data_IF_194034178671
#
_entry.id   IF_194034178671
#
_cell.length_a   1.000
_cell.length_b   1.000
_cell.length_c   1.000
_cell.angle_alpha   90.00
_cell.angle_beta   90.00
_cell.angle_gamma   90.00
#
_symmetry.space_group_name_H-M   'P 1'
#
loop_
_entity.id
_entity.type
_entity.pdbx_description
1 polymer ?
#
# COMPACT_ATOMS: atom_id res chain seq x y z
N UNK A 1 9.32 15.59 -35.33
CA UNK A 1 9.93 14.56 -34.85
C UNK A 1 10.54 14.58 -33.37
N UNK A 2 10.70 14.56 -32.83
CA UNK A 2 10.61 14.82 -31.26
C UNK A 2 9.42 14.06 -30.61
N UNK A 3 8.47 15.27 -30.77
CA UNK A 3 7.28 14.60 -30.37
C UNK A 3 6.24 13.21 -30.48
N UNK A 4 6.75 12.72 -31.51
CA UNK A 4 6.57 11.11 -31.99
C UNK A 4 7.67 10.52 -31.36
N UNK A 5 8.94 10.40 -31.18
CA UNK A 5 9.41 9.72 -30.46
C UNK A 5 9.07 9.92 -28.87
N UNK A 6 8.66 10.64 -29.06
CA UNK A 6 8.73 10.69 -27.26
C UNK A 6 7.26 10.38 -26.94
N UNK A 7 6.12 10.07 -27.95
CA UNK A 7 4.50 9.40 -27.58
C UNK A 7 4.88 8.01 -27.94
N UNK A 8 6.17 7.39 -29.04
CA UNK A 8 6.34 5.89 -28.75
C UNK A 8 6.88 5.64 -27.50
N UNK A 9 7.46 6.16 -26.76
CA UNK A 9 8.61 5.69 -25.83
C UNK A 9 7.38 6.02 -24.27
N UNK A 10 7.03 6.78 -24.62
CA UNK A 10 5.91 7.49 -23.25
C UNK A 10 4.46 6.01 -23.01
N UNK A 11 4.10 5.67 -24.51
CA UNK A 11 3.06 4.85 -24.53
C UNK A 11 3.72 3.40 -24.27
N UNK A 12 5.18 2.97 -24.34
CA UNK A 12 5.86 2.18 -24.40
C UNK A 12 5.68 1.76 -22.43
N UNK A 13 6.47 2.79 -21.96
CA UNK A 13 6.60 2.92 -20.78
C UNK A 13 5.22 3.21 -19.94
N UNK A 14 4.25 3.35 -20.60
CA UNK A 14 3.02 3.24 -19.61
C UNK A 14 2.24 1.75 -20.19
N UNK A 15 2.72 1.16 -21.08
CA UNK A 15 2.15 -0.03 -21.10
C UNK A 15 2.49 -1.14 -19.96
N UNK A 16 4.14 -1.07 -19.62
CA UNK A 16 4.66 -1.58 -18.69
C UNK A 16 4.38 -1.42 -17.54
N UNK A 17 4.37 -0.11 -17.00
CA UNK A 17 4.02 0.22 -15.78
C UNK A 17 2.59 0.07 -15.29
N UNK A 18 1.56 0.06 -16.49
CA UNK A 18 0.04 -0.24 -16.20
C UNK A 18 0.22 -1.82 -15.69
N UNK A 19 0.57 -2.40 -16.64
CA UNK A 19 0.89 -4.20 -16.46
C UNK A 19 1.09 -4.77 -15.44
N UNK A 20 2.32 -4.03 -14.62
CA UNK A 20 2.88 -3.92 -13.72
C UNK A 20 1.40 -3.36 -12.15
N UNK A 21 0.69 -2.90 -12.21
CA UNK A 21 -0.22 -2.62 -11.42
C UNK A 21 -0.34 -1.17 -11.05
N UNK A 22 0.75 -0.30 -11.97
CA UNK A 22 0.88 1.06 -11.15
C UNK A 22 -0.90 1.93 -11.69
N UNK A 23 -1.16 2.59 -10.78
CA UNK A 23 -3.03 3.20 -10.71
C UNK A 23 -2.44 4.71 -11.05
N UNK A 24 -2.81 5.31 -12.24
CA UNK A 24 -2.23 6.48 -12.33
C UNK A 24 -2.81 7.63 -11.15
N UNK A 25 -1.82 8.23 -10.45
CA UNK A 25 -2.56 9.06 -9.12
C UNK A 25 -1.65 10.54 -8.78
N UNK A 26 -1.75 10.87 -7.86
CA UNK A 26 -0.98 12.05 -7.35
C UNK A 26 0.48 12.07 -6.66
N UNK A 27 0.57 10.59 -6.37
CA UNK A 27 1.39 9.90 -5.68
C UNK A 27 2.23 8.88 -5.86
N UNK A 28 3.44 8.82 -5.47
CA UNK A 28 4.37 8.00 -5.96
C UNK A 28 4.59 7.61 -7.74
N UNK A 29 4.44 5.75 -7.95
CA UNK A 29 4.46 5.64 -8.93
C UNK A 29 3.69 5.64 -10.48
N UNK A 30 2.06 6.25 -9.33
CA UNK A 30 1.19 6.40 -10.31
C UNK A 30 0.92 8.22 -10.69
N UNK A 31 2.06 8.67 -9.53
CA UNK A 31 2.41 10.23 -10.14
C UNK A 31 3.01 10.01 -11.82
N UNK A 32 3.57 9.19 -11.74
CA UNK A 32 4.76 8.85 -13.35
C UNK A 32 3.43 8.59 -14.23
N UNK A 33 3.17 7.80 -14.12
CA UNK A 33 2.31 7.18 -15.40
C UNK A 33 1.47 8.23 -15.58
N UNK A 34 0.53 8.96 -14.40
CA UNK A 34 -0.49 9.91 -14.83
C UNK A 34 0.53 11.28 -16.12
N UNK A 35 1.70 11.54 -15.52
CA UNK A 35 2.41 12.34 -16.22
C UNK A 35 2.77 11.86 -17.48
N UNK A 36 3.18 10.42 -17.76
CA UNK A 36 3.46 10.24 -19.26
C UNK A 36 1.99 10.30 -20.09
N UNK A 37 1.06 10.05 -18.93
CA UNK A 37 -0.36 10.33 -20.16
C UNK A 37 -0.40 11.25 -20.58
N UNK A 38 -0.16 12.25 -19.99
CA UNK A 38 -0.76 14.18 -20.04
C UNK A 38 0.34 14.44 -21.13
N UNK A 39 1.77 14.05 -21.02
CA UNK A 39 2.80 14.04 -22.17
C UNK A 39 2.71 13.92 -23.14
N UNK A 40 2.23 12.78 -23.06
CA UNK A 40 1.87 11.94 -24.42
C UNK A 40 0.48 12.38 -25.30
N UNK A 41 -0.44 12.74 -24.30
CA UNK A 41 -1.53 13.89 -24.51
C UNK A 41 -1.06 15.20 -25.03
N UNK A 42 -0.50 15.94 -24.69
CA UNK A 42 0.07 17.17 -25.07
C UNK A 42 0.65 17.37 -26.68
N UNK A 43 1.73 16.03 -26.84
CA UNK A 43 2.39 15.88 -27.83
C UNK A 43 1.93 15.43 -28.90
N UNK A 44 0.43 14.32 -29.00
CA UNK A 44 -0.66 14.41 -29.60
C UNK A 44 -1.09 15.48 -30.32
N UNK A 45 -1.66 16.69 -29.49
CA UNK A 45 -2.15 17.86 -29.82
C UNK A 45 -1.54 18.82 -30.50
N UNK A 46 0.48 18.59 -30.43
CA UNK A 46 0.55 19.19 -30.78
C UNK A 46 1.15 19.15 -31.98
N UNK A 47 1.19 17.66 -32.59
CA UNK A 47 1.12 17.64 -33.93
C UNK A 47 -0.23 17.05 -34.52
N UNK A 48 -1.53 18.19 -34.23
CA UNK A 48 -2.79 17.97 -34.67
C UNK A 48 -3.06 16.30 -34.76
N UNK A 49 -2.80 15.19 -33.92
CA UNK A 49 -3.22 14.29 -33.90
C UNK A 49 -4.32 13.86 -32.98
N UNK A 50 -5.67 13.36 -33.98
CA UNK A 50 -6.61 12.81 -32.90
C UNK A 50 -6.75 11.52 -32.75
N UNK A 51 -6.05 10.95 -32.48
CA UNK A 51 -5.80 9.77 -32.10
C UNK A 51 -5.53 9.16 -30.61
N UNK A 52 -6.48 8.04 -29.87
CA UNK A 52 -6.98 7.93 -28.83
C UNK A 52 -5.54 7.10 -28.41
N UNK A 53 -5.05 7.97 -27.27
CA UNK A 53 -3.86 7.14 -26.45
C UNK A 53 -4.02 5.65 -26.56
N UNK A 54 -5.33 4.76 -25.90
CA UNK A 54 -5.30 3.57 -26.10
C UNK A 54 -5.45 2.58 -27.29
N UNK A 55 -5.16 3.33 -28.28
CA UNK A 55 -4.93 3.01 -29.95
C UNK A 55 -3.35 2.70 -30.03
N UNK A 56 -2.86 3.73 -29.44
CA UNK A 56 -1.10 3.74 -29.36
C UNK A 56 -0.89 2.74 -28.52
N UNK A 57 -1.24 2.28 -27.61
CA UNK A 57 -1.19 1.94 -26.32
C UNK A 57 -1.39 0.08 -26.85
N UNK A 58 -2.22 -0.03 -27.53
CA UNK A 58 -2.51 -1.53 -27.50
C UNK A 58 -2.04 -1.41 -29.00
N UNK A 59 -1.04 -0.74 -29.41
CA UNK A 59 0.12 -1.29 -30.80
C UNK A 59 1.22 -1.25 -30.08
N UNK A 60 1.40 -0.77 -29.25
CA UNK A 60 2.73 -1.41 -28.43
C UNK A 60 2.67 -2.79 -27.75
N UNK A 61 1.17 -3.11 -27.13
CA UNK A 61 0.86 -4.39 -26.46
C UNK A 61 1.36 -5.29 -27.67
N UNK A 62 0.58 -5.27 -29.18
CA UNK A 62 0.44 -5.83 -30.04
C UNK A 62 2.28 -6.35 -30.58
N UNK A 63 2.82 -5.31 -30.55
CA UNK A 63 4.22 -5.93 -31.20
C UNK A 63 5.07 -6.35 -29.43
N UNK A 64 4.44 -6.41 -28.72
CA UNK A 64 5.39 -6.80 -27.60
C UNK A 64 4.48 -8.02 -26.77
N UNK A 65 3.60 -8.40 -26.95
CA UNK A 65 2.43 -9.86 -26.93
C UNK A 65 3.52 -11.20 -26.63
N UNK A 66 4.47 -11.28 -27.97
CA UNK A 66 5.07 -12.57 -27.90
C UNK A 66 6.37 -12.46 -26.74
N UNK A 67 6.59 -11.13 -26.39
CA UNK A 67 8.07 -11.80 -25.55
C UNK A 67 7.55 -11.44 -23.83
N UNK A 68 6.53 -10.30 -23.76
CA UNK A 68 5.59 -10.40 -22.98
C UNK A 68 3.71 -10.41 -22.69
N UNK A 69 3.54 -12.07 -22.94
CA UNK A 69 2.36 -12.51 -22.79
C UNK A 69 1.44 -11.89 -21.73
N UNK A 70 2.08 -11.59 -20.49
CA UNK A 70 1.30 -10.83 -19.37
C UNK A 70 0.85 -9.31 -19.67
N UNK A 71 1.43 -9.06 -20.37
CA UNK A 71 0.68 -7.73 -21.20
C UNK A 71 -0.36 -7.61 -22.11
N UNK A 72 -0.51 -8.63 -22.78
CA UNK A 72 -1.74 -9.18 -23.81
C UNK A 72 -2.59 -9.63 -22.76
N UNK A 73 -2.53 -10.42 -21.61
CA UNK A 73 -3.42 -10.95 -20.49
C UNK A 73 -4.13 -9.58 -20.07
N UNK A 74 -3.41 -8.65 -19.90
CA UNK A 74 -3.97 -7.32 -19.03
C UNK A 74 -4.40 -6.35 -19.91
N UNK A 75 -4.59 -6.38 -21.24
CA UNK A 75 -4.75 -5.68 -21.84
C UNK A 75 -5.63 -4.57 -21.98
N UNK A 76 -7.18 -5.05 -21.63
CA UNK A 76 -8.22 -4.54 -21.79
C UNK A 76 -8.39 -3.22 -20.19
N UNK A 77 -7.76 -4.04 -19.57
CA UNK A 77 -7.18 -2.88 -17.55
C UNK A 77 -6.64 -1.55 -18.58
N UNK A 78 -4.89 -2.07 -19.11
CA UNK A 78 -4.15 -1.07 -19.57
C UNK A 78 -5.05 -0.02 -20.73
N UNK A 79 -5.87 -0.30 -21.28
CA UNK A 79 -6.49 -0.04 -22.13
C UNK A 79 -7.39 0.94 -21.50
N UNK A 80 -7.86 0.63 -20.88
CA UNK A 80 -9.43 1.40 -19.88
C UNK A 80 -8.58 2.69 -19.12
N UNK A 81 -7.29 2.24 -18.07
CA UNK A 81 -6.35 3.21 -17.14
C UNK A 81 -6.08 4.31 -18.17
N UNK A 82 -5.44 4.01 -19.33
CA UNK A 82 -4.91 5.37 -19.92
C UNK A 82 -6.58 5.95 -20.73
N UNK A 83 -7.57 5.60 -21.25
CA UNK A 83 -8.71 6.49 -21.27
C UNK A 83 -8.60 7.21 -20.34
N UNK A 84 -9.62 6.65 -18.95
CA UNK A 84 -9.93 7.13 -17.94
C UNK A 84 -8.83 8.55 -17.23
N UNK A 85 -7.47 8.27 -17.54
CA UNK A 85 -6.54 9.58 -17.23
C UNK A 85 -6.69 10.58 -18.19
N UNK A 86 -6.85 9.78 -19.41
CA UNK A 86 -7.10 10.67 -20.93
C UNK A 86 -8.35 11.50 -20.64
N UNK A 87 -9.36 11.22 -19.93
CA UNK A 87 -10.64 11.63 -19.95
C UNK A 87 -10.96 12.58 -18.52
N UNK A 88 -10.02 12.29 -17.58
CA UNK A 88 -9.77 13.12 -16.66
C UNK A 88 -9.02 14.07 -17.15
N UNK A 89 -8.29 14.26 -18.03
CA UNK A 89 -6.93 14.86 -18.16
C UNK A 89 -7.86 15.77 -18.99
N UNK A 90 -8.77 15.79 -20.21
CA UNK A 90 -9.47 16.97 -21.15
C UNK A 90 -10.51 17.28 -20.22
N UNK A 91 -10.87 16.84 -18.84
CA UNK A 91 -11.71 18.05 -17.79
C UNK A 91 -10.85 18.59 -17.28
N UNK A 92 -9.82 18.72 -16.69
CA UNK A 92 -8.82 19.18 -15.96
C UNK A 92 -8.22 20.14 -16.98
N UNK A 93 -8.19 20.36 -18.25
CA UNK A 93 -7.31 20.90 -19.40
C UNK A 93 -8.46 22.14 -19.59
N UNK A 94 -9.71 21.63 -19.83
CA UNK A 94 -11.25 22.72 -19.73
C UNK A 94 -11.29 23.46 -18.57
N UNK A 95 -11.31 23.35 -17.11
CA UNK A 95 -11.07 23.89 -16.07
C UNK A 95 -9.64 24.97 -15.99
N UNK A 96 -8.44 24.72 -16.11
CA UNK A 96 -7.47 24.87 -16.88
C UNK A 96 -7.14 26.33 -16.79
N UNK A 97 -8.30 27.19 -17.96
CA UNK A 97 -8.12 28.27 -17.95
C UNK A 97 -8.41 29.20 -16.95
N UNK A 98 -9.62 28.73 -16.29
CA UNK A 98 -10.14 29.96 -15.08
C UNK A 98 -9.10 29.38 -13.68
N UNK A 99 -8.52 28.48 -13.52
CA UNK A 99 -7.18 28.25 -12.82
C UNK A 99 -5.71 29.55 -12.68
N UNK A 100 -5.63 29.36 -13.87
CA UNK A 100 -4.23 29.87 -14.68
C UNK A 100 -4.56 31.47 -13.94
N UNK A 101 -6.01 32.13 -14.89
CA UNK A 101 -6.42 33.31 -14.76
C UNK A 101 -6.35 33.46 -13.40
N UNK A 102 -6.77 32.69 -12.30
CA UNK A 102 -6.94 33.25 -10.87
C UNK A 102 -5.34 33.26 -10.17
N UNK A 103 -4.24 32.96 -10.70
CA UNK A 103 -2.79 32.29 -10.53
C UNK A 103 -2.49 33.75 -10.63
N UNK A 104 -2.63 34.20 -12.00
CA UNK A 104 -2.22 35.61 -12.44
C UNK A 104 -2.59 36.86 -11.97
N UNK A 105 -3.83 36.56 -11.64
CA UNK A 105 -4.51 37.52 -10.60
C UNK A 105 -3.78 37.89 -9.44
N UNK A 106 -3.26 36.77 -8.80
CA UNK A 106 -2.53 36.71 -7.70
C UNK A 106 -1.03 37.19 -7.71
N UNK A 107 -0.40 36.52 -8.66
CA UNK A 107 0.80 37.22 -9.23
C UNK A 107 1.07 39.00 -9.65
N UNK A 108 -0.04 39.50 -10.05
CA UNK A 108 -0.48 40.86 -10.25
C UNK A 108 -0.54 41.65 -9.05
N UNK A 109 -1.10 41.01 -8.25
CA UNK A 109 -1.47 41.76 -7.05
C UNK A 109 -0.46 41.95 -6.18
N UNK A 110 0.28 40.83 -6.03
CA UNK A 110 2.01 41.07 -5.14
C UNK A 110 3.29 41.50 -6.13
N UNK A 111 2.46 41.92 -7.43
CA UNK A 111 3.38 43.25 -8.23
C UNK A 111 4.48 42.29 -9.27
N UNK A 112 4.27 41.04 -9.26
CA UNK A 112 4.94 40.23 -10.43
C UNK A 112 4.21 40.09 -12.01
N UNK A 113 5.40 39.67 -12.71
CA UNK A 113 5.05 40.12 -14.25
C UNK A 113 4.85 38.46 -15.07
N UNK A 114 5.24 37.53 -14.30
CA UNK A 114 5.58 36.06 -14.58
C UNK A 114 5.45 35.08 -13.82
N UNK A 115 5.08 34.15 -14.17
CA UNK A 115 4.80 33.03 -14.11
C UNK A 115 6.19 32.11 -13.97
N UNK A 116 6.59 31.69 -12.33
CA UNK A 116 7.87 31.20 -12.20
C UNK A 116 7.64 29.55 -12.03
N UNK A 117 8.78 29.44 -12.04
CA UNK A 117 9.05 27.83 -11.91
C UNK A 117 8.33 27.14 -10.47
N UNK A 118 8.26 27.54 -9.45
CA UNK A 118 7.44 27.11 -8.26
C UNK A 118 5.94 26.87 -8.61
N UNK A 119 5.43 28.11 -9.20
CA UNK A 119 3.77 28.26 -9.08
C UNK A 119 3.47 27.38 -10.11
N UNK A 120 4.68 27.18 -11.29
CA UNK A 120 4.35 25.62 -12.39
C UNK A 120 4.26 24.48 -11.69
N UNK A 121 5.37 24.60 -10.50
CA UNK A 121 4.90 23.18 -9.57
C UNK A 121 3.49 22.69 -8.71
N UNK A 122 3.33 24.06 -8.28
CA UNK A 122 2.18 24.05 -7.22
C UNK A 122 0.92 24.04 -8.18
N UNK A 123 1.29 24.68 -10.16
CA UNK A 123 -0.14 24.24 -10.70
C UNK A 123 -0.02 23.08 -11.15
N UNK A 124 1.18 22.20 -11.55
CA UNK A 124 1.31 21.20 -11.55
C UNK A 124 0.72 20.17 -10.50
N UNK A 125 1.11 19.71 -9.48
CA UNK A 125 0.88 19.15 -8.29
C UNK A 125 -0.66 19.26 -7.76
N UNK A 126 -0.96 20.32 -7.64
CA UNK A 126 -2.62 20.71 -6.88
C UNK A 126 -3.53 20.64 -8.28
N UNK A 127 -3.19 21.19 -9.22
CA UNK A 127 -4.24 21.27 -10.22
C UNK A 127 -4.08 20.60 -11.65
N UNK A 128 -2.91 19.67 -11.85
CA UNK A 128 -2.54 18.87 -12.57
C UNK A 128 -2.24 19.52 -14.11
N UNK A 129 -2.08 21.11 -14.08
CA UNK A 129 -1.66 21.47 -15.44
C UNK A 129 0.07 21.44 -15.82
N UNK A 130 -0.24 20.97 -16.77
CA UNK A 130 1.46 21.02 -17.34
C UNK A 130 1.80 22.13 -17.97
N UNK A 131 2.85 22.77 -17.68
CA UNK A 131 3.33 23.90 -18.10
C UNK A 131 3.05 24.63 -19.83
N UNK A 132 3.25 23.46 -20.48
CA UNK A 132 2.93 23.83 -21.77
C UNK A 132 1.57 24.19 -21.87
N UNK A 133 0.55 23.75 -20.86
CA UNK A 133 -0.95 24.07 -21.03
C UNK A 133 -0.88 25.27 -20.47
N UNK A 134 -0.04 25.70 -19.32
CA UNK A 134 -0.17 26.89 -18.45
C UNK A 134 0.26 27.99 -19.53
N UNK A 135 1.39 27.62 -19.97
CA UNK A 135 1.74 28.92 -21.41
C UNK A 135 0.60 29.00 -22.37
N UNK A 136 -0.12 28.06 -22.84
CA UNK A 136 -1.14 28.22 -23.61
C UNK A 136 -2.41 29.53 -23.38
N UNK A 137 -2.44 29.15 -22.16
CA UNK A 137 -3.25 29.72 -21.45
C UNK A 137 -3.33 31.10 -20.67
N UNK A 138 -1.75 31.17 -20.24
CA UNK A 138 -1.39 32.33 -19.43
C UNK A 138 -1.25 33.67 -20.40
N UNK A 139 -1.66 35.27 -19.96
CA UNK A 139 -1.32 36.56 -20.80
C UNK A 139 0.12 36.91 -19.85
N UNK A 140 0.54 36.07 -18.99
CA UNK A 140 1.91 36.61 -18.51
C UNK A 140 2.99 35.90 -18.89
N UNK A 141 4.43 36.14 -18.72
CA UNK A 141 5.42 35.23 -19.58
C UNK A 141 5.34 34.11 -18.49
N UNK A 142 5.79 33.00 -19.25
CA UNK A 142 6.05 31.81 -18.27
C UNK A 142 7.46 31.24 -19.03
N UNK A 143 8.13 31.11 -17.64
CA UNK A 143 9.41 30.22 -17.15
C UNK A 143 9.40 29.15 -17.32
N UNK A 144 9.22 28.38 -18.28
CA UNK A 144 9.16 26.67 -18.26
C UNK A 144 10.92 26.15 -18.27
N UNK A 145 11.72 25.92 -17.03
CA UNK A 145 12.92 25.38 -17.38
C UNK A 145 13.15 24.31 -18.14
N UNK A 146 14.03 23.97 -18.36
CA UNK A 146 14.14 22.57 -18.87
C UNK A 146 14.58 21.86 -18.41
N UNK A 147 14.97 21.28 -16.66
CA UNK A 147 14.68 20.53 -16.12
C UNK A 147 13.12 20.52 -15.70
N UNK A 148 12.28 21.11 -15.78
CA UNK A 148 11.21 20.84 -15.05
C UNK A 148 10.54 19.68 -14.27
N UNK A 149 10.44 18.55 -15.46
CA UNK A 149 9.81 17.38 -14.80
C UNK A 149 10.86 16.28 -14.30
N UNK A 150 12.34 16.74 -14.13
CA UNK A 150 12.98 16.38 -13.31
C UNK A 150 13.20 17.05 -11.81
N UNK A 151 12.74 17.99 -11.58
CA UNK A 151 12.18 18.69 -10.20
C UNK A 151 11.33 17.78 -9.85
N UNK A 152 10.46 18.18 -10.64
CA UNK A 152 8.77 17.65 -10.19
C UNK A 152 9.14 15.52 -10.03
N UNK A 153 9.78 15.22 -10.42
CA UNK A 153 9.47 13.56 -10.35
C UNK A 153 10.95 13.42 -8.84
N UNK A 154 11.77 14.44 -8.89
CA UNK A 154 12.81 14.56 -7.57
C UNK A 154 11.58 15.03 -6.33
N UNK A 155 11.03 15.74 -6.64
CA UNK A 155 10.12 16.30 -5.17
C UNK A 155 9.26 15.02 -4.70
N UNK A 156 8.76 14.24 -5.56
CA UNK A 156 7.75 13.05 -5.06
C UNK A 156 8.18 11.41 -4.99
N UNK A 157 9.98 11.52 -5.40
CA UNK A 157 10.53 10.63 -4.99
C UNK A 157 11.10 10.21 -3.71
N UNK A 158 11.10 11.28 -2.88
CA UNK A 158 11.36 11.84 -1.73
C UNK A 158 10.16 10.99 -0.60
N UNK A 159 10.43 9.36 -0.39
CA UNK A 159 9.27 9.18 0.97
C UNK A 159 9.56 10.13 2.07
N UNK A 160 8.29 10.92 2.28
CA UNK A 160 8.25 11.52 4.13
C UNK A 160 8.45 10.19 5.00
N UNK A 161 10.02 10.33 5.39
CA UNK A 161 9.58 9.60 6.58
C UNK A 161 9.34 10.27 8.11
N UNK A 162 8.27 9.87 8.46
CA UNK A 162 7.76 10.34 9.46
C UNK A 162 8.59 9.81 10.56
N UNK A 163 9.56 10.41 10.83
CA UNK A 163 10.11 10.39 12.38
C UNK A 163 9.53 10.46 13.77
N UNK A 164 9.56 8.99 14.11
CA UNK A 164 8.72 8.23 15.04
C UNK A 164 9.84 8.33 16.11
N UNK A 165 9.48 9.12 17.32
CA UNK A 165 10.80 8.58 18.59
C UNK A 165 11.34 7.13 18.23
N UNK A 166 12.20 7.05 17.99
CA UNK A 166 13.12 5.81 18.26
C UNK A 166 13.23 5.32 19.86
N UNK A 167 12.39 4.39 20.34
CA UNK A 167 12.65 3.80 21.41
C UNK A 167 13.87 3.07 21.51
N UNK A 168 14.76 3.53 22.20
CA UNK A 168 16.20 2.45 22.06
C UNK A 168 16.19 1.18 23.17
N UNK A 169 16.80 0.31 22.65
CA UNK A 169 16.49 -1.22 23.58
C UNK A 169 18.09 -0.97 23.97
N UNK A 170 17.78 -1.58 25.46
CA UNK A 170 19.18 -1.16 26.19
C UNK A 170 20.40 -1.82 24.98
N UNK A 171 21.56 -1.49 25.07
CA UNK A 171 22.49 -2.71 24.67
C UNK A 171 22.78 -4.06 25.48
N UNK A 172 22.66 -4.94 25.95
CA UNK A 172 22.87 -6.18 26.31
C UNK A 172 21.83 -7.22 26.47
N UNK A 173 20.97 -7.39 25.27
CA UNK A 173 19.29 -8.16 25.13
C UNK A 173 19.39 -9.26 23.82
N UNK A 174 18.71 -10.65 24.77
CA UNK A 174 19.04 -11.67 23.55
C UNK A 174 17.67 -11.09 22.72
N UNK A 175 17.63 -11.49 21.39
CA UNK A 175 16.54 -11.82 20.82
C UNK A 175 15.17 -12.30 21.05
N UNK A 176 14.25 -11.84 21.17
CA UNK A 176 12.96 -12.18 21.90
C UNK A 176 12.49 -13.80 21.04
N UNK A 177 11.96 -15.07 21.42
CA UNK A 177 11.62 -15.87 21.08
C UNK A 177 10.46 -15.72 20.82
N UNK A 178 9.90 -15.39 19.39
CA UNK A 178 8.55 -15.48 18.91
C UNK A 178 7.66 -16.33 18.63
N UNK A 179 6.94 -16.71 19.55
CA UNK A 179 5.93 -18.05 19.59
C UNK A 179 3.95 -17.49 19.53
N UNK A 180 4.32 -15.96 19.31
CA UNK A 180 2.16 -15.46 18.80
C UNK A 180 2.28 -15.98 18.02
N UNK A 181 2.03 -17.36 17.01
CA UNK A 181 1.83 -18.21 16.10
C UNK A 181 0.89 -19.26 16.69
N UNK A 182 1.45 -19.93 17.64
CA UNK A 182 0.85 -21.07 18.63
C UNK A 182 -0.30 -20.64 19.16
N UNK A 183 -1.34 -20.86 19.45
CA UNK A 183 -2.34 -20.29 20.18
C UNK A 183 -2.33 -20.61 21.72
N UNK A 184 -2.42 -19.77 22.59
CA UNK A 184 -2.09 -20.22 23.87
C UNK A 184 -3.00 -19.16 24.77
N UNK A 185 -3.61 -19.49 25.44
CA UNK A 185 -4.60 -18.38 26.39
C UNK A 185 -3.29 -17.82 27.38
N UNK A 186 -2.09 -18.78 28.03
CA UNK A 186 -1.15 -18.25 29.31
C UNK A 186 -0.61 -19.22 28.89
N UNK A 187 1.16 -18.19 28.91
CA UNK A 187 2.39 -18.89 28.99
C UNK A 187 3.51 -18.47 30.39
N UNK A 188 4.60 -18.60 30.39
CA UNK A 188 5.62 -18.49 31.59
C UNK A 188 6.74 -18.10 30.49
N UNK A 189 7.42 -17.01 30.75
CA UNK A 189 8.40 -15.88 30.21
C UNK A 189 9.00 -15.34 31.27
N UNK A 190 10.26 -15.43 31.17
CA UNK A 190 11.86 -14.85 32.01
C UNK A 190 11.57 -13.38 31.45
N UNK A 191 11.64 -12.84 32.71
CA UNK A 191 12.23 -11.10 32.21
C UNK A 191 13.27 -10.85 32.41
N UNK A 192 13.49 -10.34 31.17
CA UNK A 192 15.30 -9.97 30.71
C UNK A 192 15.80 -8.76 30.98
N UNK A 193 14.43 -7.58 30.69
CA UNK A 193 14.59 -6.55 31.02
C UNK A 193 13.56 -5.40 31.56
N UNK A 194 13.75 -4.65 32.49
CA UNK A 194 12.56 -3.88 33.01
C UNK A 194 13.25 -2.21 32.37
N UNK A 195 12.61 -1.61 31.69
CA UNK A 195 12.92 0.05 31.63
C UNK A 195 11.05 0.60 32.61
N UNK A 196 11.67 1.09 33.74
CA UNK A 196 10.63 1.72 34.28
C UNK A 196 10.80 3.35 33.90
N UNK A 197 11.74 3.65 33.23
CA UNK A 197 11.32 4.72 32.52
C UNK A 197 10.09 5.06 31.69
N UNK A 198 10.38 4.18 30.46
CA UNK A 198 9.26 4.00 29.25
C UNK A 198 8.49 3.16 29.90
N UNK A 199 8.09 2.60 30.76
CA UNK A 199 7.24 1.32 31.00
C UNK A 199 6.75 0.59 30.52
N UNK A 200 8.13 -0.40 30.32
CA UNK A 200 7.91 -1.67 29.95
C UNK A 200 8.43 -2.72 30.05
N UNK A 201 8.77 -3.67 29.35
CA UNK A 201 9.40 -5.34 30.03
C UNK A 201 9.61 -6.08 28.97
N UNK A 202 10.87 -6.45 29.23
CA UNK A 202 11.25 -7.53 27.71
C UNK A 202 11.07 -8.62 28.37
N UNK A 203 10.58 -9.85 27.72
CA UNK A 203 10.77 -11.18 28.00
C UNK A 203 11.52 -11.84 26.93
N UNK A 204 12.20 -13.50 27.25
CA UNK A 204 13.15 -14.47 26.84
C UNK A 204 12.11 -14.94 25.66
N UNK A 205 11.05 -15.22 25.94
CA UNK A 205 10.01 -15.60 24.92
C UNK A 205 8.37 -14.84 24.79
N UNK A 206 7.92 -14.79 24.10
CA UNK A 206 6.60 -14.29 23.86
C UNK A 206 5.48 -14.76 23.28
N UNK A 207 4.28 -14.94 23.58
CA UNK A 207 2.98 -15.38 22.84
C UNK A 207 2.33 -14.28 22.45
N UNK A 208 2.78 -12.71 22.53
CA UNK A 208 1.88 -11.54 22.77
C UNK A 208 2.50 -11.27 20.83
N UNK A 209 1.23 -10.85 20.42
CA UNK A 209 1.99 -10.23 18.90
C UNK A 209 2.24 -8.88 18.75
N UNK A 210 2.73 -8.65 18.29
CA UNK A 210 3.73 -7.17 18.79
C UNK A 210 2.87 -6.47 17.55
N UNK A 211 2.55 -5.12 17.38
CA UNK A 211 1.54 -4.51 16.34
C UNK A 211 2.77 -4.82 15.10
N UNK A 212 2.04 -4.78 14.24
CA UNK A 212 2.28 -5.43 12.25
C UNK A 212 1.24 -5.99 11.21
N UNK A 213 2.03 -5.25 10.14
CA UNK A 213 1.04 -5.78 8.90
C UNK A 213 -0.18 -4.64 9.24
N UNK A 214 -0.38 -3.86 10.09
CA UNK A 214 -1.82 -3.36 10.56
C UNK A 214 -2.55 -4.13 11.25
N UNK A 215 -2.42 -4.88 11.67
CA UNK A 215 -3.25 -5.16 12.91
C UNK A 215 -2.52 -4.87 14.07
N UNK A 216 -2.90 -4.12 14.98
CA UNK A 216 -2.87 -3.89 16.15
C UNK A 216 -2.62 -4.60 17.14
N UNK A 217 -1.76 -4.64 18.05
CA UNK A 217 -1.10 -5.16 19.11
C UNK A 217 -2.12 -6.37 20.00
N UNK A 218 -1.51 -7.03 20.36
CA UNK A 218 -2.21 -7.94 21.65
C UNK A 218 -2.31 -6.93 22.76
N UNK A 219 -3.45 -7.38 23.66
CA UNK A 219 -3.54 -6.83 24.93
C UNK A 219 -3.68 -8.03 25.92
N UNK A 220 -3.47 -7.96 27.32
CA UNK A 220 -3.38 -8.68 28.44
C UNK A 220 -2.93 -8.72 29.45
N UNK A 221 -2.31 -9.84 30.18
CA UNK A 221 -1.68 -9.41 31.73
C UNK A 221 -0.82 -9.90 32.00
N UNK A 222 0.35 -9.52 32.64
CA UNK A 222 1.77 -10.03 32.85
C UNK A 222 1.69 -9.89 34.74
N UNK A 223 1.47 -11.00 35.26
CA UNK A 223 0.99 -11.53 36.75
C UNK A 223 -0.31 -10.50 37.10
N UNK A 224 -0.36 -9.40 37.52
CA UNK A 224 -0.99 -8.54 37.87
C UNK A 224 -1.07 -7.41 37.18
N UNK A 225 -0.22 -6.82 36.38
CA UNK A 225 -0.17 -5.79 35.59
C UNK A 225 -0.40 -6.16 34.32
N UNK A 226 -1.46 -4.52 34.15
CA UNK A 226 -2.18 -4.85 32.59
C UNK A 226 -1.10 -4.42 31.25
N UNK A 227 -0.98 -5.60 30.47
CA UNK A 227 -0.24 -5.13 29.03
C UNK A 227 -0.66 -4.74 28.36
N UNK A 228 -0.51 -3.40 28.05
CA UNK A 228 -2.08 -2.32 27.19
C UNK A 228 -1.36 -1.87 25.66
N UNK A 229 0.57 -2.71 25.40
CA UNK A 229 0.67 -2.55 24.07
C UNK A 229 1.99 -3.43 24.00
N UNK A 230 2.51 -3.73 22.72
CA UNK A 230 3.91 -4.66 22.58
C UNK A 230 3.93 -4.44 20.85
N UNK A 231 5.07 -3.61 21.36
CA UNK A 231 5.84 -3.53 20.02
C UNK A 231 7.39 -4.38 19.86
N UNK A 232 7.35 -4.43 18.11
CA UNK A 232 8.64 -4.98 18.07
C UNK A 232 10.03 -4.11 17.58
N UNK A 233 11.15 -3.99 18.45
CA UNK A 233 12.28 -3.41 18.13
C UNK A 233 13.25 -4.24 17.40
N UNK A 234 13.72 -4.12 16.77
CA UNK A 234 14.59 -5.11 15.59
C UNK A 234 13.86 -6.78 15.81
N UNK A 235 14.87 -7.19 16.55
CA UNK A 235 15.07 -8.44 17.23
C UNK A 235 14.07 -8.42 18.26
N UNK A 236 13.90 -7.64 19.21
CA UNK A 236 13.48 -7.69 20.32
C UNK A 236 11.54 -7.18 20.63
N UNK A 237 10.91 -7.56 21.83
CA UNK A 237 9.70 -6.93 21.88
C UNK A 237 9.48 -6.50 23.43
N UNK A 238 9.04 -5.31 23.02
CA UNK A 238 9.00 -4.84 24.36
C UNK A 238 6.96 -4.45 24.67
N UNK A 239 7.07 -4.86 25.86
CA UNK A 239 5.48 -4.83 26.60
C UNK A 239 5.33 -3.63 27.24
N UNK A 240 4.54 -2.75 26.73
CA UNK A 240 4.08 -1.61 27.77
C UNK A 240 3.12 -2.06 28.51
N UNK A 241 3.26 -1.52 29.64
CA UNK A 241 2.93 -2.02 30.89
C UNK A 241 1.92 -0.56 31.35
N UNK A 242 0.58 -0.83 31.59
CA UNK A 242 -0.23 0.21 32.53
C UNK A 242 0.00 -0.03 33.81
N UNK A 243 1.10 1.48 34.56
CA UNK A 243 0.94 1.63 35.91
C UNK A 243 2.54 1.51 36.32
N UNK A 244 2.78 1.11 37.52
CA UNK A 244 4.34 0.85 37.80
C UNK A 244 4.47 -0.79 38.56
N UNK A 245 5.68 -0.75 37.55
CA UNK A 245 6.27 -2.28 37.37
C UNK A 245 6.75 -2.92 38.82
N UNK A 246 6.42 -3.52 39.77
CA UNK A 246 6.84 -3.83 41.04
C UNK A 246 7.59 -4.79 40.89
N UNK A 247 7.76 -6.05 39.91
CA UNK A 247 8.48 -6.73 38.89
C UNK A 247 10.34 -6.70 38.96
N UNK A 248 10.85 -7.52 39.02
CA UNK A 248 12.29 -7.54 39.06
C UNK A 248 12.87 -8.04 38.14
N UNK A 249 14.37 -7.66 37.40
CA UNK A 249 14.81 -8.76 36.04
C UNK A 249 15.25 -9.93 36.76
N UNK A 250 15.10 -11.13 35.72
CA UNK A 250 15.86 -12.28 35.83
C UNK A 250 14.11 -13.24 36.83
N UNK A 251 12.92 -12.61 36.83
CA UNK A 251 12.10 -13.05 37.43
C UNK A 251 11.11 -14.00 36.59
N UNK A 252 10.15 -15.45 36.75
CA UNK A 252 9.93 -15.87 35.83
C UNK A 252 8.20 -15.50 36.16
N UNK A 253 7.35 -15.03 35.11
CA UNK A 253 6.28 -14.12 34.96
C UNK A 253 5.04 -15.42 34.46
N UNK A 254 3.84 -15.16 34.96
CA UNK A 254 2.62 -15.98 34.45
C UNK A 254 1.98 -14.09 33.27
N UNK A 255 1.97 -14.68 31.81
CA UNK A 255 1.56 -14.31 31.11
C UNK A 255 -0.06 -14.50 30.90
N UNK A 256 -1.18 -13.44 30.44
CA UNK A 256 -2.24 -13.75 29.86
C UNK A 256 -2.77 -13.25 28.60
N UNK A 257 -2.53 -13.39 27.94
CA UNK A 257 -2.99 -12.19 26.67
C UNK A 257 -4.89 -12.48 26.48
N UNK A 258 -5.46 -11.46 25.80
CA UNK A 258 -6.93 -10.98 26.31
C UNK A 258 -7.30 -12.28 25.14
N UNK A 259 -7.49 -13.01 24.83
CA UNK A 259 -7.66 -13.91 23.83
C UNK A 259 -9.29 -13.65 22.94
N UNK A 260 -10.07 -13.14 23.15
CA UNK A 260 -11.14 -12.34 22.61
C UNK A 260 -10.66 -11.35 21.55
N UNK A 261 -9.72 -10.44 22.09
CA UNK A 261 -9.33 -9.51 21.17
C UNK A 261 -8.23 -10.01 20.17
N UNK A 262 -7.54 -11.06 20.51
CA UNK A 262 -6.65 -11.57 19.65
C UNK A 262 -7.44 -12.44 18.53
N UNK A 263 -8.56 -13.32 19.04
CA UNK A 263 -9.76 -13.82 18.16
C UNK A 263 -9.92 -12.65 16.95
N UNK A 264 -10.57 -11.53 17.66
CA UNK A 264 -11.20 -10.61 16.52
C UNK A 264 -9.94 -9.98 15.52
N UNK A 265 -8.91 -9.90 15.95
CA UNK A 265 -7.74 -9.60 15.31
C UNK A 265 -7.19 -10.57 14.25
N UNK A 266 -7.25 -11.49 14.80
CA UNK A 266 -6.61 -12.89 13.62
C UNK A 266 -8.48 -13.05 12.36
N UNK A 267 -9.51 -12.82 12.95
CA UNK A 267 -10.62 -12.68 11.82
C UNK A 267 -10.74 -11.70 10.84
N UNK A 268 -10.26 -10.37 11.88
CA UNK A 268 -10.48 -9.38 10.52
C UNK A 268 -9.00 -9.72 9.70
N UNK A 269 -7.73 -9.98 10.85
CA UNK A 269 -6.70 -10.16 8.99
C UNK A 269 -6.82 -11.15 8.27
N UNK A 270 -7.56 -12.32 8.34
CA UNK A 270 -8.33 -13.26 7.77
C UNK A 270 -9.14 -12.53 6.48
N UNK A 271 -10.37 -11.84 7.48
CA UNK A 271 -11.07 -11.03 6.28
C UNK A 271 -10.61 -10.29 5.41
N UNK A 272 -9.58 -9.46 5.47
CA UNK A 272 -8.70 -8.74 5.00
C UNK A 272 -7.87 -9.08 3.73
N UNK A 273 -7.84 -10.54 4.01
CA UNK A 273 -7.31 -11.32 2.71
C UNK A 273 -8.32 -11.84 1.64
N UNK A 274 -9.47 -11.75 2.03
CA UNK A 274 -10.67 -12.39 1.86
C UNK A 274 -11.05 -11.19 0.99
N UNK A 275 -11.66 -10.28 1.26
CA UNK A 275 -11.68 -9.18 1.06
C UNK A 275 -11.05 -8.15 -0.26
N UNK A 276 -9.47 -8.35 -0.23
CA UNK A 276 -8.89 -7.87 -0.87
C UNK A 276 -8.41 -9.09 -2.00
N UNK A 277 -8.75 -10.34 -2.17
CA UNK A 277 -8.89 -11.85 -3.35
C UNK A 277 -10.47 -10.70 -4.18
N UNK A 278 -11.49 -10.47 -3.61
CA UNK A 278 -12.46 -9.97 -3.53
C UNK A 278 -12.54 -8.96 -4.32
N UNK A 279 -11.79 -7.70 -4.11
CA UNK A 279 -11.52 -6.58 -4.63
C UNK A 279 -11.05 -6.64 -6.17
N UNK A 280 -10.08 -7.20 -5.97
CA UNK A 280 -9.29 -8.10 -7.52
C UNK A 280 -10.49 -8.56 -8.27
N UNK A 281 -10.87 -9.59 -7.99
CA UNK A 281 -11.72 -10.41 -8.95
C UNK A 281 -12.96 -9.92 -9.23
N UNK A 282 -13.31 -8.85 -8.51
CA UNK A 282 -14.86 -7.88 -8.80
C UNK A 282 -14.10 -6.61 -9.93
N UNK A 283 -12.90 -5.85 -9.22
CA UNK A 283 -12.56 -4.72 -10.19
C UNK A 283 -11.47 -4.84 -11.24
N UNK A 284 -10.43 -6.08 -11.20
CA UNK A 284 -9.53 -6.07 -12.32
C UNK A 284 -7.70 -6.10 -11.07
N UNK A 285 -7.09 -6.64 -12.00
CA UNK A 285 -5.65 -6.89 -11.72
C UNK A 285 -5.00 -5.79 -11.13
N UNK A 286 -5.11 -4.69 -11.26
CA UNK A 286 -4.50 -3.12 -10.67
C UNK A 286 -4.95 -3.15 -9.36
N UNK A 287 -5.65 -3.57 -8.58
CA UNK A 287 -5.86 -3.57 -7.53
C UNK A 287 -4.94 -4.29 -6.24
N UNK A 288 -4.09 -3.05 -5.29
CA UNK A 288 -3.19 -3.52 -4.98
C UNK A 288 -3.37 -2.80 -3.85
N UNK A 289 -3.32 -3.31 -2.57
CA UNK A 289 -2.89 -3.27 -1.17
C UNK A 289 -1.89 -1.56 -0.82
N UNK A 290 -2.52 -0.89 -0.56
CA UNK A 290 -1.68 0.68 -0.47
C UNK A 290 -2.17 1.32 1.30
N UNK A 291 -2.67 0.39 1.89
CA UNK A 291 -2.56 0.52 3.59
C UNK A 291 -3.93 -0.42 3.94
N UNK A 292 -3.64 -0.65 5.71
CA UNK A 292 -4.43 -1.86 6.47
C UNK A 292 -4.42 -1.39 7.53
N UNK A 293 -5.30 -1.82 8.04
CA UNK A 293 -5.59 -1.25 9.73
C UNK A 293 -6.59 -2.75 9.74
N UNK A 294 -6.33 -2.68 11.12
CA UNK A 294 -7.04 -3.95 11.70
C UNK A 294 -7.18 -3.93 13.49
N UNK A 295 -7.87 -3.57 14.15
CA UNK A 295 -8.45 -3.47 15.72
C UNK A 295 -9.72 -4.26 15.78
N UNK A 296 -10.14 -4.07 17.29
CA UNK A 296 -11.16 -5.22 17.53
C UNK A 296 -12.15 -4.63 17.02
N UNK A 297 -12.82 -3.34 16.91
CA UNK A 297 -13.73 -2.74 16.12
C UNK A 297 -14.31 -2.32 14.74
N UNK A 298 -13.32 -2.21 14.59
CA UNK A 298 -12.92 -1.73 12.87
C UNK A 298 -11.73 -2.73 12.59
N UNK A 299 -11.45 -2.77 10.99
CA UNK A 299 -11.10 -3.16 10.03
C UNK A 299 -10.92 -2.07 8.50
N UNK A 300 -10.20 -2.08 7.99
CA UNK A 300 -9.81 -0.99 6.94
C UNK A 300 -8.85 -1.59 6.04
N UNK A 301 -9.21 -1.56 4.41
CA UNK A 301 -8.40 -1.93 3.16
C UNK A 301 -8.42 -0.91 3.01
N UNK A 302 -7.18 0.04 2.20
CA UNK A 302 -7.00 1.06 1.39
C UNK A 302 -5.92 0.19 0.22
N UNK A 303 -6.96 0.39 -1.15
CA UNK A 303 -6.46 -0.36 -2.83
C UNK A 303 -6.33 0.41 -3.50
N UNK A 304 -5.37 0.14 -4.63
CA UNK A 304 -4.96 0.78 -5.33
C UNK A 304 -6.42 0.98 -6.45
N UNK A 305 -6.90 1.94 -6.50
CA UNK A 305 -8.25 2.23 -7.99
C UNK A 305 -8.79 3.47 -8.50
N UNK A 306 -8.69 3.66 -9.23
CA UNK A 306 -8.82 4.40 -10.71
C UNK A 306 -10.06 5.28 -10.25
N UNK A 307 -10.86 4.81 -9.96
CA UNK A 307 -12.80 5.48 -9.79
C UNK A 307 -12.33 4.99 -7.78
N UNK A 308 -14.15 5.86 -7.71
CA UNK A 308 -14.76 5.79 -6.56
C UNK A 308 -15.58 4.19 -6.92
N UNK A 309 -15.58 3.10 -5.82
CA UNK A 309 -16.55 2.36 -5.85
C UNK A 309 -18.01 2.75 -5.96
N UNK A 310 -18.70 2.14 -7.41
CA UNK A 310 -20.35 2.02 -6.96
C UNK A 310 -20.88 1.38 -5.92
N UNK A 311 -22.06 1.03 -5.39
CA UNK A 311 -22.83 0.48 -4.71
C UNK A 311 -22.88 -0.62 -5.09
N UNK A 312 -23.30 -1.20 -6.65
CA UNK A 312 -23.36 -2.42 -7.32
C UNK A 312 -21.76 -2.97 -6.86
N UNK A 313 -20.73 -2.52 -7.15
CA UNK A 313 -18.95 -3.51 -6.87
C UNK A 313 -18.79 -3.79 -5.55
N UNK A 314 -19.23 -2.47 -4.71
CA UNK A 314 -19.60 -2.50 -3.17
C UNK A 314 -19.68 -4.24 -2.94
N UNK A 315 -21.00 -4.21 -3.25
CA UNK A 315 -22.12 -5.81 -3.11
C UNK A 315 -21.36 -6.84 -3.64
N UNK A 316 -20.88 -6.33 -4.99
CA UNK A 316 -20.47 -7.88 -5.53
C UNK A 316 -18.94 -8.11 -5.04
N UNK A 317 -18.30 -7.41 -4.05
CA UNK A 317 -17.31 -7.54 -3.39
C UNK A 317 -17.91 -8.02 -2.60
N UNK A 318 -18.75 -7.80 -1.73
CA UNK A 318 -19.37 -8.22 -0.36
C UNK A 318 -19.71 -9.68 -0.67
N UNK A 319 -20.20 -10.15 -1.75
CA UNK A 319 -20.79 -11.11 -2.25
C UNK A 319 -20.22 -12.11 -2.29
N UNK A 320 -18.98 -11.92 -3.38
CA UNK A 320 -17.98 -12.26 -3.22
C UNK A 320 -16.63 -12.75 -2.47
N UNK A 321 -16.75 -12.02 -1.18
CA UNK A 321 -16.34 -12.30 0.31
C UNK A 321 -16.82 -12.96 0.71
N UNK A 322 -18.20 -13.19 1.42
CA UNK A 322 -19.13 -14.26 1.92
C UNK A 322 -19.33 -15.28 1.35
N UNK A 323 -18.99 -15.28 -0.27
CA UNK A 323 -18.73 -17.00 -0.87
C UNK A 323 -17.55 -17.41 -0.49
N UNK A 324 -16.47 -16.94 -0.13
CA UNK A 324 -15.28 -17.48 -0.08
C UNK A 324 -15.32 -18.10 2.05
N UNK A 325 -15.89 -16.98 2.47
CA UNK A 325 -16.04 -17.51 3.95
C UNK A 325 -17.06 -18.78 4.14
N UNK A 326 -18.23 -18.51 3.45
CA UNK A 326 -19.17 -19.73 3.02
C UNK A 326 -18.23 -21.42 3.00
N UNK A 327 -17.88 -20.95 1.51
CA UNK A 327 -16.99 -22.26 1.47
C UNK A 327 -15.78 -23.04 2.37
N UNK A 328 -15.55 -22.23 3.28
CA UNK A 328 -14.93 -22.97 4.05
C UNK A 328 -13.43 -22.90 3.66
N UNK A 329 -12.93 -22.21 2.35
CA UNK A 329 -11.53 -22.52 2.21
C UNK A 329 -10.66 -23.31 2.95
N UNK A 330 -9.91 -23.57 2.53
CA UNK A 330 -8.16 -24.39 3.33
C UNK A 330 -7.67 -23.06 3.42
N UNK A 331 -7.35 -22.68 4.36
CA UNK A 331 -5.52 -21.59 5.14
C UNK A 331 -4.67 -22.78 5.36
N UNK A 332 -3.51 -22.07 4.12
CA UNK A 332 -2.20 -22.83 4.34
C UNK A 332 -1.44 -22.00 4.73
N UNK A 333 -0.72 -22.32 5.70
CA UNK A 333 0.07 -21.57 5.99
C UNK A 333 1.77 -22.07 6.35
N UNK A 334 2.88 -21.69 5.17
CA UNK A 334 4.07 -22.46 5.56
C UNK A 334 5.38 -21.52 5.01
N UNK A 335 6.61 -21.73 5.05
CA UNK A 335 7.41 -20.77 4.55
C UNK A 335 8.34 -21.67 3.95
N UNK A 336 8.40 -20.89 2.37
CA UNK A 336 9.25 -20.87 1.43
C UNK A 336 10.99 -20.16 1.27
N UNK A 337 11.50 -20.57 0.76
CA UNK A 337 12.82 -19.61 0.22
C UNK A 337 12.49 -18.27 -0.95
N UNK A 338 12.49 -17.42 -0.56
CA UNK A 338 12.07 -16.13 -1.33
C UNK A 338 12.03 -16.54 -2.97
N UNK A 339 12.98 -16.55 -3.59
CA UNK A 339 13.54 -17.00 -5.06
C UNK A 339 12.19 -17.94 -5.72
N UNK A 340 11.55 -19.14 -4.74
CA UNK A 340 10.77 -19.83 -5.00
C UNK A 340 9.35 -19.46 -4.84
N UNK A 341 9.15 -18.74 -3.79
CA UNK A 341 8.42 -18.17 -3.61
C UNK A 341 7.60 -17.16 -4.74
N UNK A 342 8.65 -15.65 -5.19
CA UNK A 342 8.12 -15.48 -6.40
C UNK A 342 7.91 -16.36 -7.34
N UNK A 343 8.81 -16.89 -7.72
CA UNK A 343 8.61 -18.00 -8.71
C UNK A 343 7.56 -18.75 -9.41
N UNK A 344 6.75 -19.18 -7.96
CA UNK A 344 5.27 -19.80 -7.67
C UNK A 344 4.01 -19.00 -7.51
N UNK A 345 4.41 -17.95 -6.99
CA UNK A 345 3.28 -16.93 -7.11
C UNK A 345 3.48 -15.37 -7.44
N UNK A 346 4.58 -15.10 -7.63
CA UNK A 346 4.55 -14.17 -8.09
C UNK A 346 4.82 -12.61 -7.17
N UNK A 347 5.11 -11.62 -7.98
CA UNK A 347 5.26 -10.51 -6.74
C UNK A 347 3.54 -9.72 -5.99
N UNK A 348 2.71 -10.60 -6.52
CA UNK A 348 1.50 -10.26 -5.68
C UNK A 348 1.36 -10.76 -4.35
N UNK A 349 2.40 -11.73 -3.79
CA UNK A 349 2.98 -12.00 -2.69
C UNK A 349 3.50 -10.46 -1.37
N UNK A 350 3.59 -9.51 -2.26
CA UNK A 350 3.87 -8.57 -1.31
C UNK A 350 2.78 -7.18 -1.85
N UNK A 351 1.70 -7.54 -1.22
CA UNK A 351 0.46 -6.69 -1.14
C UNK A 351 0.32 -5.96 -0.19
N UNK A 352 0.91 -6.59 0.94
CA UNK A 352 1.34 -6.21 2.02
C UNK A 352 2.46 -5.27 2.37
N UNK A 353 3.20 -5.01 1.48
CA UNK A 353 5.17 -4.35 1.01
C UNK A 353 5.72 -5.11 1.34
N UNK A 354 7.40 -5.33 1.40
CA UNK A 354 8.29 -5.64 0.96
C UNK A 354 8.61 -6.48 2.72
N UNK A 355 8.36 -7.58 2.28
CA UNK A 355 8.93 -8.40 3.64
C UNK A 355 10.82 -8.58 3.55
N UNK A 356 11.30 -8.57 4.96
CA UNK A 356 12.98 -8.76 5.14
C UNK A 356 12.65 -10.39 4.76
N UNK A 357 14.44 -10.86 4.63
CA UNK A 357 14.40 -12.09 4.84
C UNK A 357 15.09 -13.02 3.84
N UNK A 358 15.69 -14.31 3.80
CA UNK A 358 15.94 -14.98 2.58
C UNK A 358 14.73 -16.31 2.36
N UNK A 359 14.00 -16.50 4.19
CA UNK A 359 12.55 -17.54 3.50
C UNK A 359 11.22 -16.38 4.17
N UNK A 360 10.57 -16.90 3.39
CA UNK A 360 9.11 -16.00 3.68
C UNK A 360 8.25 -16.72 4.06
N UNK A 361 7.49 -16.29 5.26
CA UNK A 361 6.27 -16.97 5.69
C UNK A 361 4.89 -16.24 5.02
N UNK A 362 4.25 -17.41 4.31
CA UNK A 362 3.16 -17.54 3.10
C UNK A 362 2.09 -17.88 3.68
N UNK A 363 1.23 -17.12 3.76
CA UNK A 363 -0.48 -17.29 3.65
C UNK A 363 -1.14 -17.55 2.58
N UNK A 364 -1.77 -18.54 2.43
CA UNK A 364 -2.10 -18.99 1.20
C UNK A 364 -4.04 -19.31 1.63
N UNK A 365 -4.95 -18.70 0.85
CA UNK A 365 -6.52 -19.25 1.16
C UNK A 365 -6.82 -19.94 -0.42
N UNK A 366 -6.27 -20.82 -0.28
CA UNK A 366 -6.54 -21.92 -1.49
C UNK A 366 -7.43 -21.24 -2.68
N UNK A 367 -6.86 -21.39 -3.62
CA UNK A 367 -7.24 -20.59 -5.14
C UNK A 367 -8.31 -19.45 -4.94
N UNK A 368 -8.08 -18.58 -4.16
CA UNK A 368 -8.21 -17.19 -3.62
C UNK A 368 -7.12 -16.44 -3.97
N UNK A 369 -6.41 -16.60 -2.55
CA UNK A 369 -5.41 -15.05 -2.24
C UNK A 369 -4.09 -16.35 -1.33
N UNK A 370 -2.88 -15.36 -2.00
CA UNK A 370 -1.57 -15.69 -1.16
C UNK A 370 -0.84 -14.62 -1.44
N UNK A 371 -0.56 -14.21 0.08
CA UNK A 371 0.36 -13.32 0.42
C UNK A 371 1.64 -13.76 1.52
N UNK A 372 2.55 -12.96 1.48
CA UNK A 372 3.98 -12.83 2.78
C UNK A 372 3.21 -12.14 3.22
N UNK A 373 2.92 -12.77 4.26
CA UNK A 373 2.48 -12.29 5.77
C UNK A 373 2.77 -12.74 6.99
N UNK A 374 3.26 -11.87 7.99
CA UNK A 374 3.40 -12.09 9.52
C UNK A 374 2.31 -11.90 10.47
N UNK A 375 1.27 -11.64 10.20
CA UNK A 375 0.26 -11.79 10.95
C UNK A 375 -0.88 -13.23 11.36
N UNK A 376 -1.61 -12.85 12.62
CA UNK A 376 -1.95 -14.25 12.87
C UNK A 376 -2.98 -14.09 12.11
N UNK A 377 -3.59 -16.02 11.65
CA UNK A 377 -4.93 -15.96 10.82
C UNK A 377 -5.58 -17.31 11.29
N UNK A 378 -6.38 -17.57 11.02
CA UNK A 378 -7.44 -18.62 11.15
C UNK A 378 -7.24 -19.65 10.51
N UNK A 379 -6.26 -20.25 11.09
CA UNK A 379 -5.54 -21.45 10.12
C UNK A 379 -6.48 -22.81 10.63
N UNK A 380 -7.03 -23.75 10.16
CA UNK A 380 -7.43 -25.28 10.37
C UNK A 380 -6.45 -26.19 11.38
N UNK A 381 -5.12 -26.19 11.42
CA UNK A 381 -4.02 -26.26 11.51
C UNK A 381 -4.08 -25.63 13.62
N UNK A 382 -4.45 -24.77 13.50
CA UNK A 382 -4.14 -24.20 14.45
C UNK A 382 -5.58 -23.92 15.95
N UNK A 383 -6.68 -24.11 14.83
CA UNK A 383 -7.82 -24.10 15.62
C UNK A 383 -8.17 -25.69 16.23
N UNK A 384 -6.96 -26.17 16.97
CA UNK A 384 -7.26 -27.63 17.80
C UNK A 384 -8.10 -27.48 18.88
N UNK A 385 -8.24 -26.03 19.31
CA UNK A 385 -9.03 -25.67 20.66
C UNK A 385 -10.64 -25.08 20.72
N UNK A 386 -11.47 -26.04 20.06
CA UNK A 386 -12.96 -25.40 20.65
C UNK A 386 -13.50 -24.29 19.65
N UNK A 387 -14.17 -25.12 18.54
CA UNK A 387 -15.27 -24.74 17.85
C UNK A 387 -16.29 -24.47 18.27
N UNK A 388 -16.66 -23.05 19.28
CA UNK A 388 -18.45 -22.60 19.36
C UNK A 388 -18.93 -22.13 17.93
N UNK A 389 -19.65 -23.10 17.35
CA UNK A 389 -20.72 -22.75 16.35
C UNK A 389 -21.33 -21.50 16.23
N UNK A 390 -20.94 -20.79 15.61
CA UNK A 390 -22.04 -19.17 15.24
C UNK A 390 -23.37 -20.21 14.15
#
# INVERSE_FOLDING_TARGET
MENLYAICDHTRALMFMLNDGVVPSNVKQGYFARLLVRRTMRALKSLNLNIPISEIVNSQINYFKNDFPDVAENKDEILNLVDIEGEKYKSTVKRGRVVVRRVEDEIKKKGGDKIETDDLIDLYDSHGLIPLVVKDFASLDVEIPDDFYIRVAAKHEKAEVETAEKIEVPGDIEDTELNYYKIVDKFNAKIQNIDRKNNFIILDRTYFYPEGGGQEADTGKMENLDVVDVQKINSVVIHKIKGKIDLNEGDTVECKINFNRRKQLTQNHTATHIINGASRKVLGNHIWQSGAHKSEDIARLDVTHYASLTDSEMEEIERAANKIIAENRKIEIFTLPRNEAEQKYGFRLYQGGAVPGRDIRIVDIKDWDTEACGGTHDSLKENTGRRNKA
#
